data_IF_809105594238
#
_entry.id   IF_809105594238
#
_cell.length_a   1.000
_cell.length_b   1.000
_cell.length_c   1.000
_cell.angle_alpha   90.00
_cell.angle_beta   90.00
_cell.angle_gamma   90.00
#
_symmetry.space_group_name_H-M   'P 1'
#
loop_
_entity.id
_entity.type
_entity.pdbx_description
1 polymer ?
#
# COMPACT_ATOMS: atom_id res chain seq x y z
N UNK A 1 -8.07 -4.54 -21.99
CA UNK A 1 -7.96 -4.39 -20.32
C UNK A 1 -8.14 -3.13 -20.07
N UNK A 2 -8.50 -2.98 -18.48
CA UNK A 2 -9.10 -1.75 -18.34
C UNK A 2 -7.89 -1.44 -17.25
N UNK A 3 -7.56 -0.28 -16.64
CA UNK A 3 -6.53 -0.06 -15.75
C UNK A 3 -6.62 0.09 -14.69
N UNK A 4 -5.88 -0.28 -13.83
CA UNK A 4 -5.75 0.57 -11.84
C UNK A 4 -5.22 2.16 -12.26
N UNK A 5 -6.08 3.00 -11.45
CA UNK A 5 -5.75 4.06 -11.08
C UNK A 5 -5.48 4.57 -9.51
N UNK A 6 -4.28 4.61 -9.24
CA UNK A 6 -3.78 4.71 -7.71
C UNK A 6 -3.47 6.66 -7.73
N UNK A 7 -4.13 6.80 -6.39
CA UNK A 7 -3.94 8.50 -6.18
C UNK A 7 -2.97 8.77 -4.36
N UNK A 8 -2.10 9.40 -4.59
CA UNK A 8 -1.41 9.53 -3.48
C UNK A 8 -0.27 10.25 -3.80
N UNK A 9 0.66 10.71 -2.88
CA UNK A 9 1.73 11.07 -2.51
C UNK A 9 3.08 10.20 -3.04
N UNK A 10 3.69 10.74 -3.83
CA UNK A 10 5.32 10.23 -4.37
C UNK A 10 6.02 11.45 -3.53
N UNK A 11 7.28 10.58 -3.05
CA UNK A 11 8.53 11.48 -2.29
C UNK A 11 9.48 10.92 -2.59
N UNK A 12 10.67 11.33 -2.64
CA UNK A 12 12.19 10.91 -2.78
C UNK A 12 12.93 10.44 -0.89
N UNK A 13 12.57 9.19 -1.41
CA UNK A 13 13.34 8.63 0.05
C UNK A 13 14.69 9.13 -0.24
N UNK A 14 15.01 9.44 1.22
CA UNK A 14 16.89 9.03 1.10
C UNK A 14 16.95 8.11 2.42
N UNK A 15 18.00 7.32 2.09
CA UNK A 15 18.84 6.19 3.01
C UNK A 15 20.39 6.08 3.18
N UNK A 16 21.02 6.09 3.96
CA UNK A 16 22.39 5.89 3.85
C UNK A 16 22.61 4.63 2.82
N UNK A 17 23.45 4.85 2.14
CA UNK A 17 24.02 4.27 0.67
C UNK A 17 24.53 2.44 1.03
N UNK A 18 25.15 2.85 2.86
CA UNK A 18 25.40 1.56 3.45
C UNK A 18 24.82 0.81 3.85
N UNK A 19 24.51 -0.37 3.71
CA UNK A 19 23.16 -1.41 4.53
C UNK A 19 23.95 -1.27 6.50
N UNK A 20 23.36 -0.94 7.22
CA UNK A 20 23.43 -0.94 8.65
C UNK A 20 24.22 0.18 8.92
N UNK A 21 24.00 1.27 8.26
CA UNK A 21 24.88 2.85 8.53
C UNK A 21 23.82 3.30 9.39
N UNK A 22 23.70 4.35 9.83
CA UNK A 22 22.72 5.01 10.87
C UNK A 22 22.42 6.29 10.04
N UNK A 23 21.70 7.07 9.60
CA UNK A 23 21.47 8.52 9.39
C UNK A 23 22.71 9.81 9.93
N UNK A 24 22.94 9.40 11.59
CA UNK A 24 23.91 10.44 11.82
C UNK A 24 25.26 9.88 11.44
N UNK A 25 25.68 8.86 10.98
CA UNK A 25 27.09 8.53 10.85
C UNK A 25 27.26 8.41 9.23
N UNK A 26 26.50 8.70 8.08
CA UNK A 26 26.84 8.40 6.89
C UNK A 26 26.78 9.94 6.00
N UNK A 27 27.28 9.47 5.27
CA UNK A 27 28.21 10.90 4.60
C UNK A 27 27.48 10.77 3.13
N UNK A 28 27.11 9.40 2.51
CA UNK A 28 26.82 9.46 1.45
C UNK A 28 25.12 8.75 1.36
N UNK A 29 24.19 9.23 0.42
CA UNK A 29 23.22 9.01 0.73
C UNK A 29 22.04 7.95 -0.95
N UNK A 30 21.74 7.47 -0.89
CA UNK A 30 20.71 7.25 -1.94
C UNK A 30 19.62 7.96 -1.73
N UNK A 31 18.92 8.15 -3.32
CA UNK A 31 17.95 8.72 -3.10
C UNK A 31 17.11 8.11 -4.11
N UNK A 32 16.14 7.71 -3.78
CA UNK A 32 15.33 6.74 -4.64
C UNK A 32 13.51 7.41 -4.47
N UNK A 33 12.81 7.49 -5.94
CA UNK A 33 11.19 7.85 -5.09
C UNK A 33 10.83 6.84 -4.37
N UNK A 34 9.78 7.18 -3.78
CA UNK A 34 8.37 6.47 -2.90
C UNK A 34 7.47 6.87 -2.63
N UNK A 35 6.10 5.75 -2.12
CA UNK A 35 5.39 6.33 -1.94
C UNK A 35 4.40 4.91 -1.81
N UNK A 36 3.43 5.26 -1.13
CA UNK A 36 1.94 3.57 -0.98
C UNK A 36 1.40 3.49 -2.55
N UNK A 37 1.19 4.80 -2.96
CA UNK A 37 0.17 4.54 -4.25
C UNK A 37 1.01 4.11 -5.28
N UNK A 38 2.06 4.68 -5.05
CA UNK A 38 3.16 4.61 -6.17
C UNK A 38 3.54 3.57 -6.65
N UNK A 39 3.80 2.68 -4.98
CA UNK A 39 4.29 1.36 -5.61
C UNK A 39 3.11 0.20 -5.49
N UNK A 40 2.23 0.65 -5.02
CA UNK A 40 1.38 -0.09 -6.10
C UNK A 40 0.81 -0.04 -7.16
N UNK A 41 0.89 1.42 -7.69
CA UNK A 41 0.98 1.22 -9.22
C UNK A 41 2.14 0.57 -9.93
N UNK A 42 3.18 0.62 -9.64
CA UNK A 42 4.66 0.13 -10.31
C UNK A 42 4.56 -1.74 -10.34
N UNK A 43 4.01 -2.12 -8.71
CA UNK A 43 3.87 -3.63 -8.50
C UNK A 43 2.70 -4.24 -9.26
N UNK A 44 1.39 -3.38 -9.45
CA UNK A 44 0.36 -3.82 -10.36
C UNK A 44 0.93 -4.15 -12.08
N UNK A 45 1.30 -2.71 -12.53
CA UNK A 45 2.17 -2.45 -13.93
C UNK A 45 3.36 -3.99 -14.03
N UNK A 46 3.97 -4.35 -13.40
CA UNK A 46 4.74 -5.48 -13.42
C UNK A 46 4.15 -6.72 -13.47
N UNK A 47 3.37 -6.91 -12.57
CA UNK A 47 2.07 -8.03 -12.38
C UNK A 47 1.21 -8.20 -14.10
N UNK A 48 1.41 -7.12 -14.89
CA UNK A 48 0.67 -7.01 -15.93
C UNK A 48 -0.28 -6.74 -16.38
N UNK A 49 -1.10 -5.51 -15.40
CA UNK A 49 -2.29 -4.53 -15.50
C UNK A 49 -1.61 -3.10 -15.70
N UNK A 50 -2.23 -2.65 -16.94
CA UNK A 50 -1.68 -1.01 -17.05
C UNK A 50 -2.29 -0.28 -15.75
N UNK A 51 -1.38 0.70 -15.46
CA UNK A 51 -1.57 1.40 -14.41
C UNK A 51 -1.58 3.12 -14.28
N UNK A 52 -2.67 3.98 -13.97
CA UNK A 52 -2.50 5.61 -13.99
C UNK A 52 -2.10 5.79 -12.49
N UNK A 53 -1.33 6.50 -12.37
CA UNK A 53 -0.79 7.35 -11.12
C UNK A 53 -1.17 8.78 -10.99
N UNK A 54 -1.95 9.20 -9.97
CA UNK A 54 -2.72 10.58 -9.92
C UNK A 54 -1.95 11.23 -8.62
N UNK A 55 -1.52 12.53 -8.99
CA UNK A 55 -1.04 13.07 -7.96
C UNK A 55 -1.01 14.55 -8.19
N UNK A 56 -0.68 15.04 -7.36
CA UNK A 56 0.27 16.84 -7.53
C UNK A 56 1.39 16.83 -7.32
N UNK A 57 2.59 17.86 -7.83
CA UNK A 57 3.80 17.81 -7.78
C UNK A 57 4.06 19.09 -7.98
N UNK A 58 5.30 20.00 -7.50
CA UNK A 58 5.84 20.84 -8.01
C UNK A 58 6.03 20.84 -9.33
N UNK A 59 6.86 22.17 -10.41
CA UNK A 59 7.09 21.60 -11.35
C UNK A 59 9.19 22.24 -11.34
N UNK A 60 9.59 21.34 -11.14
CA UNK A 60 10.92 20.95 -11.01
C UNK A 60 11.40 19.69 -11.23
N UNK A 61 12.81 19.52 -11.23
CA UNK A 61 13.71 18.57 -11.52
C UNK A 61 13.80 17.60 -10.38
N UNK A 62 13.34 18.00 -9.19
CA UNK A 62 12.54 16.78 -7.88
C UNK A 62 11.59 16.29 -8.38
N UNK A 63 10.87 16.79 -8.83
CA UNK A 63 9.49 16.08 -9.35
C UNK A 63 9.66 15.52 -10.96
N UNK A 64 10.32 15.88 -11.83
CA UNK A 64 11.15 15.04 -13.23
C UNK A 64 11.73 13.76 -12.78
N UNK A 65 12.57 13.74 -11.83
CA UNK A 65 13.29 12.33 -11.28
C UNK A 65 12.11 11.41 -10.72
N UNK A 66 11.09 11.87 -10.15
CA UNK A 66 9.78 10.91 -9.46
C UNK A 66 8.67 10.62 -10.45
N UNK A 67 8.71 11.55 -11.45
CA UNK A 67 7.75 11.56 -12.81
C UNK A 67 8.87 10.05 -13.63
N UNK A 68 10.09 10.60 -14.18
CA UNK A 68 11.05 9.31 -14.62
C UNK A 68 11.20 8.23 -14.13
N UNK A 69 11.03 7.95 -12.88
CA UNK A 69 11.19 6.49 -11.99
C UNK A 69 9.82 6.30 -12.09
N UNK A 70 8.53 6.60 -12.30
CA UNK A 70 7.44 5.80 -12.63
C UNK A 70 7.21 5.58 -13.76
N UNK A 71 7.56 6.29 -14.94
CA UNK A 71 7.68 6.22 -16.66
C UNK A 71 8.75 4.90 -17.22
N UNK A 72 9.50 4.33 -16.28
CA UNK A 72 11.06 3.37 -16.25
C UNK A 72 10.21 2.30 -15.83
N UNK A 73 8.90 2.33 -14.86
CA UNK A 73 8.15 0.98 -14.90
C UNK A 73 6.59 1.16 -15.98
N UNK A 74 7.12 2.02 -16.94
CA UNK A 74 5.68 2.32 -17.78
C UNK A 74 3.94 2.58 -17.47
N UNK A 75 4.10 2.79 -15.73
CA UNK A 75 3.31 4.18 -15.06
C UNK A 75 2.70 4.78 -15.86
N UNK A 76 1.09 5.15 -16.22
CA UNK A 76 0.88 6.30 -17.19
C UNK A 76 1.33 7.63 -15.70
N UNK A 77 1.80 8.15 -16.45
CA UNK A 77 1.44 9.88 -15.34
C UNK A 77 1.05 11.08 -16.13
N UNK A 78 0.12 10.80 -17.07
CA UNK A 78 -0.41 11.93 -17.84
C UNK A 78 -1.31 12.56 -16.97
N UNK A 79 -1.65 11.88 -16.05
CA UNK A 79 -2.94 12.11 -14.74
C UNK A 79 -1.91 13.49 -13.03
N UNK A 80 -0.82 13.42 -13.29
CA UNK A 80 -0.30 14.17 -12.69
C UNK A 80 -0.28 15.87 -12.87
N UNK A 81 -0.71 16.57 -11.80
CA UNK A 81 -0.68 18.08 -12.02
C UNK A 81 0.90 18.40 -11.13
N UNK A 82 0.97 19.21 -12.14
CA UNK A 82 2.75 20.18 -12.30
C UNK A 82 2.48 21.44 -11.86
N UNK A 83 2.31 21.76 -9.94
CA UNK A 83 1.47 22.72 -9.52
C UNK A 83 2.24 22.88 -8.25
N UNK A 84 2.38 23.59 -7.22
CA UNK A 84 2.94 23.87 -5.44
C UNK A 84 4.33 24.18 -5.55
N UNK A 85 4.68 24.51 -4.57
CA UNK A 85 6.03 24.49 -4.33
C UNK A 85 7.23 23.56 -3.70
N UNK A 86 6.60 22.69 -3.54
CA UNK A 86 7.26 21.51 -2.63
C UNK A 86 7.10 19.65 -3.10
N UNK A 87 8.05 19.48 -3.13
CA UNK A 87 7.73 17.90 -2.84
C UNK A 87 8.12 17.33 -1.62
N UNK A 88 7.52 16.19 -1.47
CA UNK A 88 7.78 15.50 -0.68
C UNK A 88 8.93 14.90 0.22
N UNK A 89 9.55 14.76 1.16
CA UNK A 89 10.54 13.91 1.73
C UNK A 89 10.57 13.27 2.56
N UNK A 90 11.20 11.67 2.73
CA UNK A 90 11.39 10.79 4.02
C UNK A 90 12.89 10.47 4.54
N UNK A 91 13.34 10.24 5.09
CA UNK A 91 14.59 9.94 5.32
C UNK A 91 14.53 8.48 6.36
N UNK A 92 15.16 7.33 5.52
CA UNK A 92 14.97 6.01 6.41
C UNK A 92 16.00 5.35 6.78
N UNK A 93 16.10 5.11 8.13
CA UNK A 93 16.86 3.79 8.85
C UNK A 93 16.67 2.75 8.55
N UNK A 94 17.21 1.74 7.93
CA UNK A 94 16.77 0.49 8.37
C UNK A 94 17.29 -0.45 9.16
N UNK A 95 16.46 -1.12 9.97
CA UNK A 95 16.80 -1.55 11.60
C UNK A 95 17.50 -3.53 11.15
N UNK A 96 18.23 -3.69 12.29
CA UNK A 96 19.37 -4.73 11.91
C UNK A 96 19.49 -5.08 12.98
N UNK A 97 18.86 -6.58 13.29
CA UNK A 97 19.19 -7.50 14.60
C UNK A 97 17.91 -6.44 15.21
N UNK A 98 18.73 -6.25 16.56
CA UNK A 98 17.24 -5.56 17.50
C UNK A 98 17.26 -4.69 17.53
N UNK A 99 17.91 -3.60 16.48
CA UNK A 99 17.74 -2.26 15.98
C UNK A 99 16.69 -2.00 15.12
N UNK A 100 15.49 -0.94 15.49
CA UNK A 100 14.17 -0.71 14.65
C UNK A 100 14.93 0.11 13.97
N UNK A 101 13.77 -0.32 12.28
CA UNK A 101 14.43 0.85 11.62
C UNK A 101 13.48 2.48 11.82
N UNK A 102 14.10 3.28 11.43
CA UNK A 102 13.44 4.91 11.98
C UNK A 102 12.80 5.49 10.26
N UNK A 103 11.66 5.98 10.46
CA UNK A 103 11.41 6.56 9.57
C UNK A 103 11.08 8.49 9.92
N UNK A 104 11.74 9.32 9.44
CA UNK A 104 11.54 10.62 9.34
C UNK A 104 10.75 11.23 7.83
N UNK A 105 9.62 12.19 8.35
CA UNK A 105 9.26 12.94 7.33
C UNK A 105 9.81 14.16 7.32
N UNK A 106 9.74 14.66 5.99
CA UNK A 106 9.47 16.14 6.08
C UNK A 106 8.55 16.20 4.76
N UNK A 107 7.14 16.20 4.75
CA UNK A 107 5.99 16.31 4.01
C UNK A 107 4.87 17.32 4.27
N UNK A 108 5.45 18.48 5.04
CA UNK A 108 4.22 19.28 5.15
C UNK A 108 4.52 20.47 4.12
N UNK A 109 3.11 20.73 3.92
CA UNK A 109 2.78 22.23 2.72
C UNK A 109 3.56 21.35 1.68
N UNK A 110 3.72 19.93 1.15
CA UNK A 110 3.32 19.53 0.27
C UNK A 110 2.58 20.21 -1.03
N UNK A 111 3.33 20.01 -2.18
CA UNK A 111 2.09 20.07 -3.63
C UNK A 111 0.83 19.08 -3.06
N UNK A 112 1.45 17.91 -2.91
CA UNK A 112 -0.04 17.20 -2.41
C UNK A 112 -0.60 17.27 -1.11
N UNK A 113 -0.18 17.90 -0.51
CA UNK A 113 -0.53 18.41 0.81
C UNK A 113 -1.76 19.35 0.73
N UNK A 114 -1.16 20.22 -0.22
CA UNK A 114 -1.80 21.23 -0.75
C UNK A 114 -3.26 21.17 -2.35
N UNK A 115 -3.65 19.92 -2.43
CA UNK A 115 -5.03 19.72 -3.61
C UNK A 115 -5.78 20.16 -3.14
N UNK A 116 -6.55 20.54 -4.13
CA UNK A 116 -7.69 20.99 -4.26
C UNK A 116 -8.94 20.38 -5.00
N UNK A 117 -9.98 19.97 -4.78
CA UNK A 117 -10.79 19.58 -5.91
C UNK A 117 -11.00 19.92 -7.14
N UNK A 118 -10.67 20.98 -7.84
CA UNK A 118 -10.33 21.82 -9.05
C UNK A 118 -9.36 21.17 -9.67
N UNK A 119 -8.19 20.51 -8.81
CA UNK A 119 -6.82 19.73 -9.49
C UNK A 119 -7.23 18.67 -10.12
N UNK A 120 -8.63 17.95 -10.51
CA UNK A 120 -8.53 16.58 -10.58
C UNK A 120 -10.16 16.67 -11.50
N UNK A 121 -10.15 16.51 -12.57
CA UNK A 121 -11.29 15.82 -13.14
C UNK A 121 -11.18 14.41 -13.20
N UNK A 122 -12.34 13.82 -12.02
CA UNK A 122 -12.03 12.75 -12.03
C UNK A 122 -13.38 11.88 -13.21
N UNK A 123 -13.89 12.42 -13.52
CA UNK A 123 -14.97 11.76 -14.80
C UNK A 123 -13.93 12.06 -15.71
N UNK A 124 -12.71 12.50 -16.36
CA UNK A 124 -11.80 11.94 -17.46
C UNK A 124 -10.39 11.07 -16.79
N UNK A 125 -10.75 11.00 -15.75
CA UNK A 125 -9.66 9.94 -14.78
C UNK A 125 -9.95 8.73 -14.84
N UNK A 126 -11.42 8.38 -14.15
CA UNK A 126 -12.15 7.27 -14.43
C UNK A 126 -12.10 6.78 -15.67
N UNK A 127 -12.76 7.46 -16.91
CA UNK A 127 -12.95 6.83 -18.09
C UNK A 127 -12.48 5.72 -18.55
N UNK A 128 -10.90 5.29 -18.46
CA UNK A 128 -10.30 3.99 -18.65
C UNK A 128 -10.21 3.45 -17.63
N UNK A 129 -10.31 3.33 -16.31
CA UNK A 129 -10.37 2.72 -15.42
C UNK A 129 -11.01 1.30 -14.61
N UNK A 130 -10.69 0.29 -14.21
CA UNK A 130 -11.58 -0.95 -13.72
C UNK A 130 -11.79 -0.82 -12.45
N UNK A 131 -10.34 -0.40 -11.41
CA UNK A 131 -9.95 -0.18 -10.12
C UNK A 131 -9.84 1.18 -9.82
N UNK A 132 -10.04 1.92 -9.05
CA UNK A 132 -9.54 3.01 -7.87
C UNK A 132 -8.53 2.32 -6.49
N UNK A 133 -7.41 2.81 -6.34
CA UNK A 133 -7.16 2.60 -4.73
C UNK A 133 -6.36 3.64 -4.05
N UNK A 134 -6.11 4.25 -3.04
CA UNK A 134 -5.75 5.00 -2.29
C UNK A 134 -5.74 4.04 -0.93
N UNK A 135 -4.60 4.93 0.05
CA UNK A 135 -4.33 4.74 1.15
C UNK A 135 -4.44 5.80 2.41
N UNK A 136 -4.88 5.03 3.74
CA UNK A 136 -4.90 5.78 4.65
C UNK A 136 -3.88 7.15 5.18
N UNK A 137 -2.82 6.59 4.52
CA UNK A 137 -1.62 7.59 4.39
C UNK A 137 -2.23 9.15 3.78
N UNK A 138 -2.49 8.86 2.50
CA UNK A 138 -3.16 10.00 2.03
C UNK A 138 -3.93 10.74 2.37
N UNK A 139 -5.30 9.82 2.92
CA UNK A 139 -6.02 10.81 4.06
C UNK A 139 -5.31 11.35 5.22
N UNK A 140 -4.34 10.86 5.75
CA UNK A 140 -3.82 11.51 7.20
C UNK A 140 -2.95 12.58 7.27
N UNK A 141 -2.65 13.35 5.59
CA UNK A 141 -1.71 14.41 5.50
C UNK A 141 -2.37 15.66 5.46
N UNK A 142 -3.12 16.02 5.40
CA UNK A 142 -4.14 17.03 5.27
C UNK A 142 -6.07 16.80 5.20
N UNK A 143 -6.66 18.11 5.54
CA UNK A 143 -7.96 18.34 5.01
C UNK A 143 -8.05 18.15 3.66
N UNK A 144 -7.77 18.75 3.04
CA UNK A 144 -7.46 18.34 1.38
C UNK A 144 -8.08 17.76 0.98
N UNK A 145 -6.50 16.98 1.11
CA UNK A 145 -6.50 15.46 0.61
C UNK A 145 -7.54 14.86 1.01
N UNK A 146 -8.03 14.47 1.96
CA UNK A 146 -9.35 13.94 2.47
C UNK A 146 -10.97 14.37 1.77
N UNK A 147 -10.63 15.95 1.47
CA UNK A 147 -11.55 16.43 0.71
C UNK A 147 -11.83 16.09 -0.95
N UNK A 148 -10.46 15.83 -1.64
CA UNK A 148 -10.46 15.47 -3.02
C UNK A 148 -10.22 13.76 -2.80
N UNK A 149 -10.02 12.70 -1.89
CA UNK A 149 -11.22 11.61 -1.76
C UNK A 149 -12.08 11.30 -1.76
N UNK A 150 -12.84 12.18 -0.96
CA UNK A 150 -14.49 11.85 -1.00
C UNK A 150 -15.19 12.51 -2.15
N UNK A 151 -14.41 13.54 -2.95
CA UNK A 151 -15.03 13.99 -3.99
C UNK A 151 -14.68 12.54 -5.11
N UNK A 152 -13.39 12.20 -4.82
CA UNK A 152 -12.94 10.52 -6.09
C UNK A 152 -13.99 9.82 -5.96
N UNK A 153 -14.10 9.81 -4.62
CA UNK A 153 -15.15 8.19 -4.46
C UNK A 153 -16.94 8.90 -4.41
N UNK A 154 -16.89 9.97 -4.18
CA UNK A 154 -18.42 10.15 -4.85
C UNK A 154 -18.56 10.09 -6.32
N UNK A 155 -17.42 10.28 -7.29
CA UNK A 155 -17.76 10.21 -8.51
C UNK A 155 -17.58 9.40 -9.39
N UNK A 156 -17.18 8.28 -8.39
CA UNK A 156 -16.88 6.98 -9.06
C UNK A 156 -17.89 5.96 -9.22
N UNK A 157 -18.07 4.94 -10.20
CA UNK A 157 -18.97 4.08 -10.71
C UNK A 157 -18.18 2.84 -10.76
N UNK A 158 -16.53 2.68 -10.51
CA UNK A 158 -15.71 1.56 -10.40
C UNK A 158 -15.67 1.21 -9.09
N UNK A 159 -15.08 -0.37 -8.96
CA UNK A 159 -14.20 -0.54 -7.55
C UNK A 159 -13.43 -0.03 -7.36
N UNK A 160 -13.61 0.41 -6.20
CA UNK A 160 -12.24 0.88 -5.15
C UNK A 160 -11.56 0.46 -3.70
N UNK A 161 -10.47 0.35 -3.61
CA UNK A 161 -9.67 -0.30 -2.68
C UNK A 161 -8.73 0.73 -2.02
N UNK A 162 -9.05 0.47 -0.48
CA UNK A 162 -8.31 1.45 0.60
C UNK A 162 -7.12 0.51 1.00
N UNK A 163 -6.30 0.69 1.54
CA UNK A 163 -5.41 0.42 2.58
C UNK A 163 -4.98 1.41 3.74
N UNK A 164 -5.74 0.56 4.74
CA UNK A 164 -5.97 1.27 5.83
C UNK A 164 -4.02 1.99 6.35
N UNK A 165 -3.27 1.18 6.57
CA UNK A 165 -1.69 1.81 6.56
C UNK A 165 -1.96 3.10 7.31
N UNK A 166 -2.36 2.70 8.75
CA UNK A 166 -3.01 3.76 10.02
C UNK A 166 -0.70 3.89 10.60
N UNK A 167 -0.59 5.82 10.32
CA UNK A 167 0.87 6.29 10.78
C UNK A 167 0.61 6.86 11.69
N UNK A 168 0.10 6.78 13.19
CA UNK A 168 -0.27 7.46 14.32
C UNK A 168 0.91 9.22 14.19
N UNK A 169 1.77 8.99 13.48
CA UNK A 169 2.73 10.58 13.40
C UNK A 169 2.16 11.16 12.45
N UNK A 170 1.15 10.79 11.21
CA UNK A 170 0.87 11.66 10.69
C UNK A 170 -0.54 12.45 10.80
N UNK A 171 -1.81 12.17 11.14
CA UNK A 171 -2.97 12.85 11.49
C UNK A 171 -2.92 14.16 12.41
N UNK A 172 -1.95 15.16 11.93
CA UNK A 172 -1.57 16.19 12.97
C UNK A 172 -2.83 17.47 12.63
N UNK A 173 -3.74 17.05 10.98
CA UNK A 173 -4.52 17.88 11.01
C UNK A 173 -5.82 17.76 11.94
N UNK A 174 -5.98 16.54 12.25
CA UNK A 174 -7.22 16.23 12.64
C UNK A 174 -6.39 15.93 14.64
N UNK A 175 -5.35 17.01 14.90
CA UNK A 175 -4.73 16.75 16.53
C UNK A 175 -4.61 15.24 17.34
N UNK A 176 -4.14 14.39 16.07
CA UNK A 176 -3.99 13.04 16.34
C UNK A 176 -5.18 12.71 17.58
N UNK A 177 -6.76 13.54 17.23
CA UNK A 177 -7.73 12.36 17.79
C UNK A 177 -8.24 11.43 16.83
N UNK A 178 -8.58 10.89 17.94
CA UNK A 178 -8.84 8.87 17.87
C UNK A 178 -10.09 8.74 16.87
N UNK A 179 -11.35 9.81 17.81
CA UNK A 179 -12.66 9.89 17.02
C UNK A 179 -12.70 10.42 15.89
N UNK A 180 -11.88 11.87 15.82
CA UNK A 180 -11.82 12.27 14.40
C UNK A 180 -11.28 11.19 12.86
N UNK A 181 -10.30 10.00 13.60
CA UNK A 181 -9.66 9.34 12.68
C UNK A 181 -10.18 8.70 11.81
N UNK A 182 -11.04 7.69 12.87
CA UNK A 182 -12.12 6.41 13.10
C UNK A 182 -13.13 7.17 11.81
N UNK A 183 -13.60 8.44 12.07
CA UNK A 183 -14.79 9.02 11.39
C UNK A 183 -14.70 9.36 10.04
N UNK A 184 -13.16 9.55 9.69
CA UNK A 184 -12.67 10.11 8.55
C UNK A 184 -12.49 8.74 7.67
N UNK A 185 -11.84 7.69 8.15
CA UNK A 185 -11.46 6.28 7.78
C UNK A 185 -12.93 6.03 7.31
N UNK A 186 -13.77 6.36 8.25
CA UNK A 186 -15.15 4.90 8.00
C UNK A 186 -15.91 5.94 7.01
N UNK A 187 -16.04 7.21 6.78
CA UNK A 187 -16.68 7.76 5.41
C UNK A 187 -15.92 7.29 3.89
N UNK A 188 -14.36 7.01 4.17
CA UNK A 188 -13.78 6.65 2.79
C UNK A 188 -13.84 4.88 2.82
N UNK A 189 -14.12 4.06 3.63
CA UNK A 189 -14.39 2.45 3.73
C UNK A 189 -15.83 2.56 3.21
N UNK A 190 -16.56 3.47 3.75
CA UNK A 190 -18.66 3.13 3.65
C UNK A 190 -18.79 2.50 2.28
N UNK A 191 -17.63 2.99 0.87
CA UNK A 191 -17.87 2.08 -0.92
C UNK A 191 -17.50 1.93 -0.95
N UNK A 192 -15.93 1.10 -0.56
CA UNK A 192 -14.93 0.40 -0.55
C UNK A 192 -15.68 -1.38 -1.03
N UNK A 193 -14.77 -1.75 -2.07
CA UNK A 193 -14.94 -3.14 -2.37
C UNK A 193 -14.21 -4.02 -1.67
N UNK A 194 -12.63 -3.54 -1.53
CA UNK A 194 -11.42 -4.10 -0.75
C UNK A 194 -11.07 -3.11 0.39
N UNK A 195 -11.16 -3.52 1.39
CA UNK A 195 -10.06 -2.70 2.68
C UNK A 195 -9.33 -3.99 2.87
N UNK A 196 -7.65 -3.32 3.12
CA UNK A 196 -6.79 -4.08 3.08
C UNK A 196 -5.99 -3.25 4.53
N UNK A 197 -5.21 -4.03 5.54
CA UNK A 197 -4.64 -3.79 6.34
C UNK A 197 -3.67 -4.65 7.27
N UNK A 198 -3.23 -4.18 8.23
CA UNK A 198 -2.84 -5.30 9.29
C UNK A 198 -3.42 -5.34 10.44
N UNK A 199 -3.24 -6.16 11.35
CA UNK A 199 -4.17 -6.21 12.60
C UNK A 199 -4.07 -5.09 13.27
N UNK A 200 -3.50 -4.39 13.80
CA UNK A 200 -2.64 -2.84 14.62
C UNK A 200 -3.56 -1.69 13.57
N UNK A 201 -3.75 -1.62 12.31
CA UNK A 201 -4.53 -0.82 11.53
C UNK A 201 -5.78 -0.66 12.13
N UNK A 202 -7.25 -1.80 11.57
CA UNK A 202 -8.10 -2.55 12.18
C UNK A 202 -8.21 -1.91 13.33
N UNK A 203 -7.77 -2.39 14.89
CA UNK A 203 -7.45 -1.89 16.32
C UNK A 203 -7.41 -0.17 16.21
N UNK A 204 -6.16 0.32 15.71
CA UNK A 204 -5.93 1.45 15.71
C UNK A 204 -7.29 2.89 15.45
N UNK A 205 -7.51 2.38 14.07
CA UNK A 205 -9.03 3.45 13.24
C UNK A 205 -9.97 2.42 13.88
N UNK A 206 -10.97 1.72 14.23
CA UNK A 206 -11.77 1.15 14.75
C UNK A 206 -12.09 0.61 15.87
N UNK A 207 -11.07 0.53 16.73
CA UNK A 207 -11.14 0.01 17.52
C UNK A 207 -11.46 -1.62 17.93
N UNK A 208 -11.37 -2.63 16.90
CA UNK A 208 -11.88 -3.76 16.72
C UNK A 208 -10.69 -4.49 17.42
N UNK A 209 -10.83 -4.79 18.41
CA UNK A 209 -9.97 -5.66 19.58
C UNK A 209 -10.69 -7.23 19.48
N UNK A 210 -9.66 -8.04 20.09
CA UNK A 210 -10.19 -9.07 20.19
C UNK A 210 -10.81 -9.33 21.52
N UNK A 211 -12.12 -10.24 21.06
CA UNK A 211 -13.42 -10.44 22.07
C UNK A 211 -12.61 -11.74 23.10
N UNK A 212 -12.84 -12.98 22.09
CA UNK A 212 -12.41 -14.00 22.20
C UNK A 212 -10.66 -14.65 22.77
N UNK A 213 -10.53 -15.52 23.67
CA UNK A 213 -9.04 -15.92 23.88
C UNK A 213 -8.18 -16.72 23.06
N UNK A 214 -8.90 -16.85 22.00
CA UNK A 214 -7.86 -17.36 20.70
C UNK A 214 -7.32 -16.38 19.58
N UNK A 215 -6.27 -16.48 19.43
CA UNK A 215 -5.11 -15.95 18.17
C UNK A 215 -6.21 -16.00 17.22
N UNK A 216 -6.18 -17.05 16.76
CA UNK A 216 -7.22 -18.21 15.65
C UNK A 216 -8.39 -17.35 14.91
N UNK A 217 -9.09 -16.53 15.57
CA UNK A 217 -10.09 -15.78 15.84
C UNK A 217 -10.14 -14.21 15.69
N UNK A 218 -8.97 -14.26 16.14
CA UNK A 218 -9.18 -12.30 15.78
C UNK A 218 -9.28 -11.81 14.53
N UNK A 219 -8.59 -12.50 13.09
CA UNK A 219 -8.66 -11.92 12.26
C UNK A 219 -9.84 -12.74 11.20
N UNK A 220 -11.02 -12.97 11.73
CA UNK A 220 -11.99 -13.35 11.57
C UNK A 220 -13.11 -12.75 12.19
N UNK A 221 -12.93 -12.64 13.46
CA UNK A 221 -13.58 -11.03 14.18
C UNK A 221 -13.27 -10.04 13.44
N UNK A 222 -12.26 -9.54 13.27
CA UNK A 222 -11.87 -7.87 12.68
C UNK A 222 -12.92 -7.77 11.21
N UNK A 223 -12.24 -9.36 10.49
CA UNK A 223 -13.57 -9.55 9.21
C UNK A 223 -15.06 -9.32 9.29
N UNK A 224 -15.41 -10.04 10.36
CA UNK A 224 -17.22 -10.19 10.53
C UNK A 224 -17.35 -8.61 10.84
N UNK A 225 -17.10 -8.11 11.91
CA UNK A 225 -17.18 -6.90 12.42
C UNK A 225 -16.79 -5.61 11.39
N UNK A 226 -16.29 -5.73 10.54
CA UNK A 226 -15.70 -4.81 9.26
C UNK A 226 -16.80 -5.50 8.11
N UNK A 227 -17.58 -6.01 7.68
CA UNK A 227 -18.84 -6.81 6.91
C UNK A 227 -19.91 -6.08 7.03
N UNK A 228 -20.21 -6.05 8.83
CA UNK A 228 -21.01 -5.61 9.46
C UNK A 228 -21.48 -4.30 9.33
N UNK A 229 -20.18 -3.12 9.49
CA UNK A 229 -19.97 -1.86 9.45
C UNK A 229 -20.11 -1.74 7.60
N UNK A 230 -19.55 -2.14 6.97
CA UNK A 230 -19.55 -1.40 5.59
C UNK A 230 -20.44 -2.37 4.45
N UNK A 231 -21.55 -1.98 4.06
CA UNK A 231 -22.32 -3.49 3.65
C UNK A 231 -22.14 -2.98 2.24
N UNK A 232 -21.51 -2.61 1.30
CA UNK A 232 -20.69 -2.57 -0.03
C UNK A 232 -19.32 -3.30 0.01
N UNK A 233 -18.89 -3.98 0.81
CA UNK A 233 -17.74 -3.99 1.35
C UNK A 233 -17.71 -5.58 0.62
N UNK A 234 -16.88 -6.12 -0.02
CA UNK A 234 -16.83 -7.74 -0.19
C UNK A 234 -15.68 -8.23 -0.41
N UNK A 235 -14.28 -7.37 0.27
CA UNK A 235 -13.23 -8.48 0.56
C UNK A 235 -12.39 -7.80 1.47
N UNK A 236 -11.60 -8.28 2.22
CA UNK A 236 -11.07 -7.74 3.52
C UNK A 236 -9.93 -8.54 3.36
N UNK A 237 -8.37 -7.91 3.15
CA UNK A 237 -6.84 -8.50 3.08
C UNK A 237 -6.40 -7.44 4.21
N UNK A 238 -6.13 -9.15 5.14
CA UNK A 238 -5.38 -8.57 6.31
C UNK A 238 -3.64 -9.81 6.27
N UNK A 239 -2.70 -8.50 6.32
CA UNK A 239 -1.27 -8.96 5.99
C UNK A 239 -0.99 -9.44 7.64
N UNK A 240 -0.16 -10.20 7.70
CA UNK A 240 0.55 -10.25 9.09
C UNK A 240 1.82 -11.01 9.20
N UNK A 241 1.91 -10.42 10.16
CA UNK A 241 3.64 -10.47 10.11
C UNK A 241 4.21 -10.54 11.74
N UNK A 242 4.55 -11.77 11.97
CA UNK A 242 5.68 -12.01 13.42
C UNK A 242 6.61 -11.60 12.76
N UNK A 243 6.82 -10.42 13.89
CA UNK A 243 8.60 -10.41 14.06
C UNK A 243 9.33 -11.17 14.97
N UNK A 244 10.56 -11.71 14.55
CA UNK A 244 11.49 -11.90 15.12
C UNK A 244 12.96 -10.99 15.26
N UNK A 245 13.17 -10.25 14.58
CA UNK A 245 14.02 -9.81 14.49
C UNK A 245 13.69 -8.14 13.84
N UNK A 246 14.41 -6.80 13.43
CA UNK A 246 14.14 -6.11 12.37
C UNK A 246 15.01 -6.99 11.03
N UNK A 247 15.54 -8.49 11.12
CA UNK A 247 15.94 -8.80 9.88
C UNK A 247 15.47 -9.94 9.86
N UNK A 248 14.56 -10.49 10.35
CA UNK A 248 14.08 -12.01 10.69
C UNK A 248 12.20 -11.68 10.49
N UNK A 249 11.45 -12.12 9.74
CA UNK A 249 10.40 -12.23 10.16
C UNK A 249 9.65 -13.39 9.87
N UNK A 250 8.51 -14.28 10.22
CA UNK A 250 7.05 -14.86 9.84
C UNK A 250 5.68 -14.01 8.67
N UNK A 251 5.90 -14.50 7.53
CA UNK A 251 5.07 -13.50 6.81
C UNK A 251 3.83 -14.54 6.26
N UNK A 252 2.44 -13.91 6.24
CA UNK A 252 1.58 -14.55 5.91
C UNK A 252 0.61 -13.39 5.97
N UNK A 253 -0.79 -14.08 5.33
CA UNK A 253 -1.72 -12.87 5.46
C UNK A 253 -3.27 -14.09 5.00
N UNK A 254 -4.72 -13.04 5.50
CA UNK A 254 -5.45 -13.60 4.65
C UNK A 254 -6.17 -12.95 3.84
N UNK A 255 -7.32 -13.63 3.11
CA UNK A 255 -8.34 -12.74 2.47
C UNK A 255 -9.51 -13.78 3.30
N UNK A 256 -10.55 -12.44 3.45
CA UNK A 256 -12.18 -12.78 3.63
C UNK A 256 -12.84 -12.13 2.43
N UNK A 257 -13.52 -13.16 2.70
CA UNK A 257 -14.83 -12.76 1.14
C UNK A 257 -16.21 -13.18 1.58
N UNK A 258 -16.70 -12.39 1.63
CA UNK A 258 -18.23 -11.71 2.20
C UNK A 258 -19.23 -12.76 1.16
N UNK A 259 -20.04 -13.71 1.69
CA UNK A 259 -20.99 -14.30 1.10
C UNK A 259 -20.35 -15.58 0.36
N UNK A 260 -18.96 -15.95 0.55
CA UNK A 260 -18.81 -17.10 -0.25
C UNK A 260 -18.89 -18.59 0.89
N UNK A 261 -18.68 -19.32 0.10
CA UNK A 261 -18.88 -20.43 1.04
C UNK A 261 -17.42 -20.85 2.39
N UNK A 262 -16.85 -20.38 1.66
CA UNK A 262 -14.81 -20.53 2.54
C UNK A 262 -14.85 -18.85 2.80
N UNK A 263 -15.44 -18.43 4.20
CA UNK A 263 -15.39 -17.25 4.26
C UNK A 263 -14.02 -16.72 4.22
N UNK A 264 -12.69 -17.36 4.87
CA UNK A 264 -11.21 -17.31 4.78
C UNK A 264 -10.13 -18.22 4.02
N UNK A 265 -9.66 -17.33 3.59
CA UNK A 265 -8.39 -17.83 2.32
C UNK A 265 -7.08 -17.65 3.17
N UNK A 266 -6.47 -18.63 3.98
CA UNK A 266 -5.24 -18.26 4.77
C UNK A 266 -3.91 -18.19 3.07
N UNK A 267 -2.91 -17.37 3.02
CA UNK A 267 -1.66 -17.35 1.82
C UNK A 267 -0.81 -17.90 3.02
N UNK A 268 0.57 -18.67 1.71
CA UNK A 268 1.30 -19.35 2.03
C UNK A 268 2.25 -18.88 3.06
N UNK A 269 2.59 -19.32 3.72
CA UNK A 269 3.30 -18.73 4.98
C UNK A 269 4.80 -18.60 4.54
N UNK A 270 5.87 -17.51 4.78
CA UNK A 270 7.38 -17.73 4.29
C UNK A 270 8.18 -16.83 5.69
N UNK A 271 8.97 -17.94 5.75
CA UNK A 271 10.44 -17.44 6.81
C UNK A 271 11.31 -16.83 6.01
N UNK A 272 11.26 -15.17 6.23
CA UNK A 272 11.85 -14.41 5.75
C UNK A 272 13.49 -13.97 6.56
N UNK A 273 14.34 -14.53 6.52
CA UNK A 273 15.76 -14.12 6.87
C UNK A 273 16.70 -14.53 5.48
N UNK A 274 17.63 -13.54 5.47
CA UNK A 274 17.59 -12.19 5.77
C UNK A 274 16.48 -11.04 5.04
N UNK A 275 16.24 -9.87 5.31
CA UNK A 275 15.26 -9.13 5.13
C UNK A 275 16.26 -7.79 4.53
N UNK A 276 16.15 -7.85 3.43
CA UNK A 276 16.58 -6.17 2.82
C UNK A 276 16.10 -5.16 3.38
N UNK A 277 14.67 -4.95 2.74
CA UNK A 277 14.44 -4.14 2.73
C UNK A 277 12.95 -4.77 3.78
N UNK A 278 12.12 -3.61 4.28
CA UNK A 278 10.51 -3.55 4.43
C UNK A 278 9.46 -2.79 4.21
N UNK A 279 10.08 -1.49 3.68
CA UNK A 279 9.21 -0.23 2.93
C UNK A 279 8.22 -1.01 1.80
N UNK A 280 7.24 -0.55 1.50
CA UNK A 280 6.60 -0.96 0.61
C UNK A 280 6.45 -2.36 0.16
N UNK A 281 6.40 -3.29 1.49
CA UNK A 281 5.72 -4.73 1.65
C UNK A 281 4.29 -4.86 1.57
N UNK A 282 3.89 -4.36 2.30
CA UNK A 282 2.51 -3.46 2.69
C UNK A 282 2.07 -3.19 1.52
N UNK A 283 2.23 -2.08 0.74
CA UNK A 283 1.72 -2.05 -0.68
C UNK A 283 1.82 -3.32 -1.59
N UNK A 284 2.79 -3.83 -1.97
CA UNK A 284 3.21 -5.04 -2.54
C UNK A 284 1.98 -6.13 -2.60
N UNK A 285 1.73 -6.44 -1.29
CA UNK A 285 0.64 -7.62 -0.78
C UNK A 285 -0.38 -6.74 -1.37
N UNK A 286 -1.03 -5.89 -1.23
CA UNK A 286 -2.51 -5.38 -1.36
C UNK A 286 -2.49 -5.06 -3.03
N UNK A 287 -1.44 -5.24 -3.37
CA UNK A 287 -1.30 -4.79 -5.04
C UNK A 287 -1.20 -6.47 -5.97
N UNK A 288 -0.64 -7.45 -5.22
CA UNK A 288 -1.16 -8.90 -5.34
C UNK A 288 -2.61 -9.04 -5.30
N UNK A 289 -3.18 -8.70 -4.18
CA UNK A 289 -4.82 -8.82 -3.94
C UNK A 289 -5.50 -7.97 -4.97
N UNK A 290 -5.66 -6.73 -5.42
CA UNK A 290 -6.14 -6.12 -6.43
C UNK A 290 -5.61 -6.71 -7.68
N UNK A 291 -4.71 -7.36 -8.23
CA UNK A 291 -4.49 -8.10 -9.31
C UNK A 291 -5.35 -9.00 -9.51
N UNK A 292 -5.05 -9.82 -8.26
CA UNK A 292 -5.82 -11.16 -8.09
C UNK A 292 -7.27 -11.00 -8.74
N UNK A 293 -7.95 -9.95 -7.61
CA UNK A 293 -8.95 -10.04 -7.90
C UNK A 293 -9.86 -9.57 -9.23
N UNK A 294 -9.03 -8.42 -9.99
CA UNK A 294 -9.11 -8.10 -11.58
C UNK A 294 -9.36 -9.28 -12.00
N UNK A 295 -8.27 -10.02 -12.18
CA UNK A 295 -8.29 -11.54 -12.79
C UNK A 295 -8.68 -12.79 -12.31
N UNK A 296 -10.00 -12.40 -11.53
CA UNK A 296 -10.62 -13.34 -10.90
C UNK A 296 -10.63 -14.89 -11.44
N UNK A 297 -11.09 -14.34 -12.67
CA UNK A 297 -11.31 -15.61 -13.93
C UNK A 297 -10.65 -16.35 -14.28
N UNK A 298 -9.42 -16.39 -13.90
CA UNK A 298 -8.18 -16.50 -14.34
C UNK A 298 -7.49 -17.79 -12.97
N UNK A 299 -7.55 -17.14 -11.30
CA UNK A 299 -7.40 -17.36 -10.34
C UNK A 299 -8.21 -17.41 -8.92
N UNK A 300 -8.50 -18.55 -8.58
CA UNK A 300 -9.30 -18.63 -7.29
C UNK A 300 -8.77 -17.91 -6.09
N UNK A 301 -9.66 -17.43 -5.20
CA UNK A 301 -9.29 -16.74 -4.14
C UNK A 301 -8.24 -17.54 -3.02
N UNK A 302 -8.16 -18.68 -3.20
CA UNK A 302 -6.52 -19.11 -2.64
C UNK A 302 -5.65 -18.74 -3.36
N UNK A 303 -5.67 -18.78 -4.55
CA UNK A 303 -4.87 -18.52 -5.65
C UNK A 303 -4.03 -17.16 -5.54
N UNK A 304 -5.05 -16.21 -5.69
CA UNK A 304 -4.99 -14.63 -5.08
C UNK A 304 -4.66 -14.57 -4.04
N UNK A 305 -4.83 -15.22 -2.73
CA UNK A 305 -3.55 -14.58 -1.99
C UNK A 305 -2.75 -15.29 -1.51
N UNK A 306 -2.37 -16.37 -2.27
CA UNK A 306 -0.66 -17.10 -2.51
C UNK A 306 0.30 -16.28 -3.36
N UNK A 307 -0.89 -15.51 -4.48
CA UNK A 307 0.27 -14.26 -5.18
C UNK A 307 0.25 -13.01 -4.59
N UNK A 308 -0.56 -12.91 -3.48
CA UNK A 308 -0.65 -11.34 -2.41
C UNK A 308 0.50 -12.01 -1.52
N UNK A 309 0.87 -12.74 -1.37
CA UNK A 309 1.54 -13.39 0.26
C UNK A 309 3.27 -13.28 -0.66
N UNK A 310 3.27 -14.37 -1.84
CA UNK A 310 4.36 -14.48 -2.40
C UNK A 310 5.20 -13.47 -2.71
N UNK A 311 4.47 -12.41 -3.89
CA UNK A 311 5.11 -11.36 -4.19
C UNK A 311 5.21 -10.35 -3.45
N UNK A 312 4.38 -9.89 -2.20
CA UNK A 312 5.32 -9.51 -1.07
C UNK A 312 6.39 -10.12 -0.08
N UNK A 313 7.07 -11.28 -0.07
CA UNK A 313 7.97 -12.07 0.53
C UNK A 313 9.26 -12.07 -0.39
N UNK A 314 9.24 -12.19 -2.09
CA UNK A 314 9.76 -11.61 -2.51
C UNK A 314 10.10 -10.20 -2.69
N UNK A 315 9.58 -9.00 -2.46
CA UNK A 315 9.42 -7.82 -2.09
C UNK A 315 10.58 -7.28 -0.80
N UNK A 316 10.48 -8.37 0.60
CA UNK A 316 11.44 -8.57 1.37
C UNK A 316 13.03 -8.66 0.84
N UNK A 317 13.21 -8.79 -0.24
CA UNK A 317 14.30 -9.02 -0.53
C UNK A 317 15.03 -8.54 -1.42
N UNK A 318 14.86 -7.43 -1.54
CA UNK A 318 15.30 -6.53 -2.46
C UNK A 318 15.16 -5.07 -1.52
N UNK A 319 15.84 -4.46 -2.00
CA UNK A 319 16.35 -2.73 -1.53
C UNK A 319 15.40 -1.63 -2.21
N UNK A 320 14.48 -1.18 -1.84
CA UNK A 320 14.07 -0.01 -2.42
C UNK A 320 12.43 -0.68 -2.14
N UNK A 321 11.06 0.36 -2.10
CA UNK A 321 9.66 1.17 -1.79
C UNK A 321 9.35 -0.24 -3.13
N UNK A 322 9.53 0.21 -4.07
CA UNK A 322 9.05 -0.61 -5.50
C UNK A 322 9.40 -2.25 -5.79
N UNK A 323 8.20 -2.75 -5.95
CA UNK A 323 8.40 -4.28 -6.33
C UNK A 323 8.75 -4.15 -7.72
N UNK A 324 9.67 -4.92 -8.30
CA UNK A 324 10.26 -5.42 -9.40
C UNK A 324 9.65 -6.91 -10.23
N UNK A 325 9.38 -7.21 -9.54
CA UNK A 325 8.78 -8.64 -9.92
C UNK A 325 7.36 -8.96 -10.51
N UNK A 326 7.75 -9.63 -11.94
CA UNK A 326 6.93 -9.85 -12.72
C UNK A 326 5.80 -11.28 -11.93
N UNK A 327 4.28 -11.66 -12.50
CA UNK A 327 3.97 -12.79 -12.01
C UNK A 327 4.28 -13.62 -12.36
N UNK A 328 5.00 -13.89 -13.67
CA UNK A 328 6.41 -15.29 -13.30
C UNK A 328 6.86 -15.65 -12.41
N UNK A 329 7.73 -14.41 -11.82
CA UNK A 329 8.77 -14.68 -10.43
C UNK A 329 7.49 -15.47 -9.27
N UNK A 330 6.40 -14.58 -9.62
CA UNK A 330 5.63 -15.03 -7.95
C UNK A 330 5.18 -16.15 -8.17
N UNK A 331 4.39 -17.06 -9.65
CA UNK A 331 4.05 -18.11 -9.50
C UNK A 331 5.24 -19.40 -9.53
N UNK A 332 6.60 -18.92 -9.69
CA UNK A 332 7.61 -19.57 -9.33
C UNK A 332 7.73 -19.84 -8.15
N UNK A 333 8.05 -18.83 -7.31
CA UNK A 333 8.01 -19.02 -5.77
C UNK A 333 6.93 -19.82 -5.28
N UNK A 334 6.06 -19.36 -6.02
CA UNK A 334 4.74 -19.93 -5.18
C UNK A 334 5.01 -22.04 -5.43
N UNK A 335 5.31 -21.97 -6.83
CA UNK A 335 6.01 -23.45 -7.36
C UNK A 335 6.69 -24.46 -6.51
N UNK A 336 7.41 -23.69 -6.20
CA UNK A 336 8.89 -24.00 -5.65
C UNK A 336 8.89 -23.88 -4.21
N UNK A 337 7.95 -23.55 -3.53
CA UNK A 337 7.60 -23.46 -1.94
C UNK A 337 8.22 -22.55 -1.65
N UNK A 338 9.48 -21.15 -2.20
CA UNK A 338 10.04 -20.53 -1.56
C UNK A 338 11.54 -21.02 -1.07
N UNK A 339 12.04 -22.16 -1.69
CA UNK A 339 12.95 -23.00 -1.71
C UNK A 339 14.60 -22.46 -2.33
N UNK A 340 14.11 -21.35 -3.07
CA UNK A 340 15.52 -20.76 -3.60
C UNK A 340 16.25 -21.68 -4.26
N UNK A 341 15.52 -22.50 -5.13
CA UNK A 341 16.19 -23.37 -6.32
C UNK A 341 16.48 -22.71 -7.15
N UNK A 342 17.80 -22.77 -8.23
CA UNK A 342 18.38 -22.44 -9.09
C UNK A 342 17.32 -22.79 -10.54
N UNK A 343 16.57 -21.95 -11.07
CA UNK A 343 15.88 -21.89 -12.43
C UNK A 343 16.45 -22.54 -13.68
N UNK A 344 16.48 -23.70 -14.04
CA UNK A 344 17.38 -23.97 -15.34
C UNK A 344 16.49 -23.85 -16.68
#
# INVERSE_FOLDING_TARGET
MKSVTTFGEVMLRISPENKGERLTQSNTFKIEPGGSESNVSIAIKNLGIPTSFVTKLPDNQLSEKAIQFLQQFNVDTTKIVKQGKKLGIYWTENGIGPRNSNVIYDRENTSFSEVEVSDFNWKEIFKNSGWFHFSGISASISKNVYTVLLDAIHNIDIPYSIDLNYRSKLWKWLKKDASLVKDVMTNLCMGATLIAGNESDFQNIFGFHQTSNSEDTLFDEIAQKCFDRFPKLKYISISNRIAISASSNTWNGFLFVRNDKQFKYTGLEYKLEPIEDRVGTGDTFVSGIIFGLINKSNYSYQEIINIATSLSALNHTTMGDASRFSIDDVLNVIKNKGTGRILR
#
